data_IF_957591883238
#
_entry.id   IF_957591883238
#
_cell.length_a   1.000
_cell.length_b   1.000
_cell.length_c   1.000
_cell.angle_alpha   90.00
_cell.angle_beta   90.00
_cell.angle_gamma   90.00
#
_symmetry.space_group_name_H-M   'P 1'
#
loop_
_entity.id
_entity.type
_entity.pdbx_description
1 polymer ?
#
# COMPACT_ATOMS: atom_id res chain seq x y z
N UNK A 1 7.22 17.39 -17.06
CA UNK A 1 6.84 16.79 -15.91
C UNK A 1 5.27 17.01 -15.33
N UNK A 2 4.09 16.14 -15.41
CA UNK A 2 2.86 15.67 -15.04
C UNK A 2 2.93 15.73 -14.09
N UNK A 3 2.24 16.99 -13.26
CA UNK A 3 1.26 16.91 -12.02
C UNK A 3 0.90 15.27 -11.13
N UNK A 4 1.38 14.59 -10.49
CA UNK A 4 0.61 13.32 -9.73
C UNK A 4 -0.88 13.81 -9.32
N UNK A 5 -1.73 12.85 -10.10
CA UNK A 5 -2.93 13.20 -9.96
C UNK A 5 -3.39 13.96 -8.56
N UNK A 6 -2.64 12.48 -7.36
CA UNK A 6 -2.78 12.55 -6.25
C UNK A 6 -2.43 13.72 -5.16
N UNK A 7 -1.44 14.80 -6.17
CA UNK A 7 -1.41 16.41 -5.19
C UNK A 7 -2.54 16.90 -5.94
N UNK A 8 -3.04 16.98 -7.34
CA UNK A 8 -3.81 17.69 -7.70
C UNK A 8 -5.19 17.96 -7.15
N UNK A 9 -5.31 16.42 -6.64
CA UNK A 9 -6.28 16.29 -5.53
C UNK A 9 -6.40 16.72 -3.97
N UNK A 10 -5.50 17.14 -3.94
CA UNK A 10 -4.76 17.81 -2.59
C UNK A 10 -4.20 16.82 -1.32
N UNK A 11 -4.15 15.16 -1.96
CA UNK A 11 -3.85 14.41 -0.85
C UNK A 11 -2.62 14.62 -0.54
N UNK A 12 -1.91 14.37 0.81
CA UNK A 12 -0.68 14.38 1.38
C UNK A 12 -0.23 13.36 1.38
N UNK A 13 -1.01 11.52 1.35
CA UNK A 13 -0.11 10.30 0.90
C UNK A 13 -1.01 9.35 0.10
N UNK A 14 -0.27 8.46 -0.55
CA UNK A 14 -0.70 7.28 -1.07
C UNK A 14 -0.49 6.03 -0.12
N UNK A 15 -1.48 5.40 0.00
CA UNK A 15 -1.69 4.11 0.61
C UNK A 15 -1.63 2.83 0.06
N UNK A 16 -1.02 1.65 0.26
CA UNK A 16 -1.42 0.70 -0.98
C UNK A 16 -1.01 -0.11 0.22
N UNK A 17 -1.42 -1.46 0.10
CA UNK A 17 -1.88 -2.97 0.95
C UNK A 17 -1.91 -3.80 -0.34
N UNK A 18 -0.83 -5.28 0.28
CA UNK A 18 -0.11 -6.08 -0.30
C UNK A 18 -0.32 -7.47 0.66
N UNK A 19 -0.46 -8.45 -0.08
CA UNK A 19 -0.40 -9.89 1.04
C UNK A 19 1.04 -10.00 2.03
N UNK A 20 0.90 -10.11 3.53
CA UNK A 20 1.80 -9.96 4.00
C UNK A 20 3.38 -10.75 4.06
N UNK A 21 3.22 -11.96 3.68
CA UNK A 21 3.95 -12.61 2.96
C UNK A 21 4.32 -12.73 1.68
N UNK A 22 3.95 -11.42 0.66
CA UNK A 22 4.39 -10.76 -0.68
C UNK A 22 5.54 -10.46 -0.94
N UNK A 23 6.62 -11.25 -0.62
CA UNK A 23 7.73 -10.45 -0.08
C UNK A 23 8.62 -9.89 -1.95
N UNK A 24 7.83 -10.07 -2.99
CA UNK A 24 8.20 -9.66 -3.87
C UNK A 24 7.92 -7.96 -4.06
N UNK A 25 6.33 -7.88 -3.82
CA UNK A 25 5.56 -6.65 -3.98
C UNK A 25 6.28 -5.66 -2.71
N UNK A 26 6.68 -6.50 -1.53
CA UNK A 26 7.08 -5.77 -0.39
C UNK A 26 8.49 -4.90 -0.41
N UNK A 27 8.99 -5.72 -1.58
CA UNK A 27 10.77 -5.25 -1.75
C UNK A 27 10.77 -3.80 -2.66
N UNK A 28 9.41 -4.52 -3.64
CA UNK A 28 9.43 -3.25 -4.89
C UNK A 28 8.71 -2.30 -4.21
N UNK A 29 7.67 -2.15 -3.21
CA UNK A 29 7.20 -0.64 -2.44
C UNK A 29 8.35 -0.54 -1.98
N UNK A 30 8.99 -0.90 -1.01
CA UNK A 30 10.23 -0.43 -0.24
C UNK A 30 11.53 0.47 -1.51
N UNK A 31 11.59 -0.41 -2.80
CA UNK A 31 12.69 0.46 -3.31
C UNK A 31 11.73 1.20 -4.18
N UNK A 32 10.26 1.56 -4.21
CA UNK A 32 9.61 2.86 -4.75
C UNK A 32 9.24 3.61 -3.69
N UNK A 33 10.43 3.44 -2.77
CA UNK A 33 10.34 4.97 -1.33
C UNK A 33 9.07 4.63 -0.35
N UNK A 34 7.94 4.06 -0.80
CA UNK A 34 6.60 3.59 0.14
C UNK A 34 7.85 3.01 1.48
N UNK A 35 6.97 3.42 2.84
CA UNK A 35 7.47 2.73 3.87
C UNK A 35 6.70 2.04 4.62
N UNK A 36 6.43 0.94 5.15
CA UNK A 36 6.33 0.26 5.82
C UNK A 36 5.47 0.81 7.30
N UNK A 37 3.79 0.49 7.82
CA UNK A 37 3.04 1.30 8.83
C UNK A 37 2.32 0.35 8.90
N UNK A 38 2.69 -1.07 9.12
CA UNK A 38 2.02 -2.60 9.61
C UNK A 38 1.55 -3.39 8.85
N UNK A 39 0.47 -3.96 9.51
CA UNK A 39 -0.23 -5.34 9.00
C UNK A 39 -1.51 -5.49 9.77
N UNK A 40 -2.78 -5.30 8.76
CA UNK A 40 -3.87 -5.26 9.19
C UNK A 40 -4.68 -7.39 7.89
N UNK A 41 -5.35 -7.18 8.93
CA UNK A 41 -6.67 -8.54 8.69
C UNK A 41 -7.43 -7.96 8.01
N UNK A 42 -7.75 -8.31 7.04
CA UNK A 42 -9.09 -8.17 6.48
C UNK A 42 -9.79 -9.18 5.99
N UNK A 43 -11.05 -9.25 6.03
CA UNK A 43 -12.32 -10.09 6.22
C UNK A 43 -12.48 -9.96 4.65
N UNK A 44 -12.56 -11.19 3.56
CA UNK A 44 -13.11 -10.84 2.26
C UNK A 44 -14.41 -12.18 1.89
N UNK A 45 -15.36 -11.61 1.32
CA UNK A 45 -16.43 -12.63 0.92
C UNK A 45 -15.65 -13.55 0.77
N UNK A 46 -16.91 -15.08 1.11
CA UNK A 46 -16.00 -16.47 0.63
C UNK A 46 -15.97 -16.52 -0.77
N UNK A 47 -15.14 -17.33 -1.55
CA UNK A 47 -14.46 -18.45 0.05
C UNK A 47 -13.14 -17.78 -0.03
N UNK A 48 -12.52 -16.67 -0.20
CA UNK A 48 -11.45 -15.96 0.31
C UNK A 48 -11.43 -15.88 1.54
N UNK A 49 -12.27 -15.91 2.58
CA UNK A 49 -12.10 -16.02 4.11
C UNK A 49 -11.18 -14.56 4.54
N UNK A 50 -10.18 -14.56 5.63
CA UNK A 50 -9.51 -13.56 6.01
C UNK A 50 -8.23 -13.76 5.48
N UNK A 51 -7.53 -12.75 5.23
CA UNK A 51 -5.94 -12.43 4.81
C UNK A 51 -5.41 -11.47 5.68
N UNK A 52 -4.40 -11.24 5.60
CA UNK A 52 -3.16 -10.98 6.33
C UNK A 52 -2.61 -10.05 5.35
N UNK A 53 -3.00 -8.19 5.58
CA UNK A 53 -2.01 -7.61 4.45
C UNK A 53 -0.85 -6.72 4.89
N UNK A 54 -0.04 -6.87 4.65
CA UNK A 54 1.04 -5.53 5.11
C UNK A 54 1.18 -4.16 4.04
N UNK A 55 0.60 -3.47 4.58
CA UNK A 55 0.30 -1.34 4.48
C UNK A 55 1.52 -1.04 4.74
N UNK A 56 1.59 -0.26 3.41
CA UNK A 56 2.91 0.53 2.96
C UNK A 56 1.91 2.28 2.43
N UNK A 57 2.75 3.19 3.22
CA UNK A 57 2.32 4.58 2.48
C UNK A 57 3.24 5.32 2.49
N UNK A 58 3.48 6.39 1.10
CA UNK A 58 4.56 7.42 0.93
C UNK A 58 3.69 8.75 0.89
N UNK A 59 4.33 9.58 1.23
CA UNK A 59 3.81 11.21 1.49
C UNK A 59 4.00 11.56 -0.46
N UNK A 60 2.80 12.22 -0.62
CA UNK A 60 3.20 13.03 -1.88
C UNK A 60 3.27 14.26 -2.01
N UNK A 61 4.59 15.07 -2.17
CA UNK A 61 5.37 16.45 -2.05
C UNK A 61 4.90 16.96 -2.94
#
# INVERSE_FOLDING_TARGET
MGRGLARDLGRRYLRLDCLADNDFLRGYYARAGYIACGEVEVAYPPPVGKLKLARFQKQVV
#
